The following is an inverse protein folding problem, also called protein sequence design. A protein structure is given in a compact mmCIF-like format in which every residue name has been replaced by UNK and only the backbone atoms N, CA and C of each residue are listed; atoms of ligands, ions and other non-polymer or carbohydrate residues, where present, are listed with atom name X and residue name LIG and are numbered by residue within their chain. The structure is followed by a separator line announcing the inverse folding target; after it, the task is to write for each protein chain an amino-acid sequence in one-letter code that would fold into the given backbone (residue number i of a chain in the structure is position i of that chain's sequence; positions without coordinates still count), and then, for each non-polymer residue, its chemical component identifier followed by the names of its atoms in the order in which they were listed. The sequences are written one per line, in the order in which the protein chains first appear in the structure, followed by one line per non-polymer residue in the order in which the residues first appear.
data_IF_953784175237
#
_entry.id   IF_953784175237
#
_cell.length_a   1.000
_cell.length_b   1.000
_cell.length_c   1.000
_cell.angle_alpha   90.00
_cell.angle_beta   90.00
_cell.angle_gamma   90.00
#
_symmetry.space_group_name_H-M   'P 1'
#
loop_
_entity.id
_entity.type
_entity.pdbx_description
1 polymer ?
#
# COMPACT_ATOMS: atom_id res chain seq x y z
N UNK A 1 13.03 -33.14 11.94
CA UNK A 1 12.99 -31.71 11.85
C UNK A 1 11.37 -31.13 11.11
N UNK A 2 11.38 -30.17 11.63
CA UNK A 2 9.75 -29.96 11.08
C UNK A 2 9.73 -29.42 9.73
N UNK A 3 9.20 -29.89 8.43
CA UNK A 3 8.95 -29.80 7.21
C UNK A 3 9.48 -27.87 7.05
N UNK A 4 9.21 -27.06 7.33
CA UNK A 4 8.94 -25.68 7.47
C UNK A 4 10.35 -25.20 7.82
N UNK A 5 11.36 -25.85 9.03
CA UNK A 5 12.67 -25.84 9.78
C UNK A 5 13.29 -26.21 8.26
N UNK A 6 13.35 -27.78 7.70
CA UNK A 6 13.76 -28.25 6.78
C UNK A 6 13.78 -27.79 5.50
N UNK A 7 13.24 -26.41 5.05
CA UNK A 7 13.30 -25.75 4.24
C UNK A 7 13.75 -24.43 4.60
N UNK A 8 14.19 -23.92 5.30
CA UNK A 8 15.00 -23.13 6.08
C UNK A 8 16.07 -23.08 5.61
N UNK A 9 16.96 -24.26 6.20
CA UNK A 9 17.73 -25.08 6.37
C UNK A 9 18.72 -24.79 4.69
N UNK A 10 17.51 -26.00 3.94
CA UNK A 10 17.79 -26.16 2.52
C UNK A 10 17.90 -24.51 1.43
N UNK A 11 16.81 -23.51 1.98
CA UNK A 11 17.23 -22.01 1.31
C UNK A 11 18.94 -21.86 1.65
N UNK A 12 18.62 -21.59 2.97
CA UNK A 12 20.58 -21.34 3.25
C UNK A 12 21.40 -22.29 2.38
N UNK A 13 21.60 -23.52 2.13
CA UNK A 13 22.35 -24.53 1.97
C UNK A 13 22.27 -24.41 0.44
N UNK A 14 20.98 -24.71 -0.32
CA UNK A 14 21.33 -24.83 -1.95
C UNK A 14 21.07 -23.05 -2.40
N UNK A 15 20.55 -22.48 -1.98
CA UNK A 15 20.68 -20.94 -2.80
C UNK A 15 21.77 -19.98 -2.48
N UNK A 16 22.21 -20.10 -1.16
CA UNK A 16 23.29 -19.44 -0.70
C UNK A 16 24.79 -20.10 -0.51
N UNK A 17 24.61 -21.63 -0.56
CA UNK A 17 25.90 -22.07 -0.20
C UNK A 17 26.24 -22.30 1.27
N UNK A 18 25.67 -21.90 2.08
CA UNK A 18 25.55 -21.85 3.36
C UNK A 18 25.83 -23.27 4.08
N UNK A 19 26.54 -23.69 4.98
CA UNK A 19 26.94 -24.86 5.18
C UNK A 19 26.69 -26.25 3.98
N UNK A 20 27.13 -26.06 2.30
CA UNK A 20 27.17 -26.84 1.64
C UNK A 20 28.63 -27.35 1.52
N UNK A 21 28.87 -28.70 1.61
CA UNK A 21 30.26 -29.07 1.06
C UNK A 21 30.70 -29.28 -0.37
N UNK A 22 31.57 -27.57 -0.53
CA UNK A 22 31.65 -27.59 -2.22
C UNK A 22 33.08 -27.45 -2.03
N UNK A 23 33.91 -28.36 -2.83
CA UNK A 23 35.56 -28.03 -3.31
C UNK A 23 35.66 -27.66 -4.70
N UNK A 24 36.95 -27.41 -4.78
CA UNK A 24 37.38 -26.90 -6.04
C UNK A 24 36.90 -25.76 -7.04
N UNK A 25 35.88 -25.85 -8.34
CA UNK A 25 35.46 -25.34 -9.06
C UNK A 25 33.93 -25.10 -8.74
N UNK A 26 33.09 -25.93 -8.23
CA UNK A 26 32.00 -25.99 -7.23
C UNK A 26 32.09 -24.56 -6.22
N UNK A 27 32.90 -24.18 -5.76
CA UNK A 27 32.93 -23.51 -4.76
C UNK A 27 33.08 -22.09 -4.93
N UNK A 28 34.26 -22.08 -5.97
CA UNK A 28 34.86 -20.79 -6.90
C UNK A 28 33.33 -20.63 -7.45
N UNK A 29 32.38 -20.95 -8.13
CA UNK A 29 31.26 -20.96 -9.08
C UNK A 29 29.77 -19.87 -7.84
N UNK A 30 30.15 -21.06 -7.06
CA UNK A 30 29.24 -20.42 -5.91
C UNK A 30 29.28 -19.21 -4.95
N UNK A 31 30.39 -19.18 -4.81
CA UNK A 31 31.79 -17.68 -4.18
C UNK A 31 31.25 -16.21 -5.37
N UNK A 32 31.13 -16.92 -6.43
CA UNK A 32 31.13 -16.20 -7.85
C UNK A 32 29.44 -15.43 -8.10
N UNK A 33 28.97 -16.34 -7.78
CA UNK A 33 27.36 -15.94 -7.70
C UNK A 33 26.88 -15.63 -6.51
N UNK A 34 27.51 -15.45 -5.25
CA UNK A 34 27.02 -15.01 -4.29
C UNK A 34 27.31 -13.40 -4.27
N UNK A 35 28.85 -13.23 -4.29
CA UNK A 35 29.43 -11.71 -4.93
C UNK A 35 28.50 -11.34 -6.08
N UNK A 36 28.31 -11.64 -7.21
CA UNK A 36 27.12 -10.82 -8.21
C UNK A 36 25.86 -10.72 -6.94
N UNK A 37 25.37 -11.50 -6.29
CA UNK A 37 24.08 -11.21 -5.80
C UNK A 37 24.33 -10.44 -4.50
N UNK A 38 25.63 -10.12 -3.76
CA UNK A 38 25.73 -8.94 -2.94
C UNK A 38 25.50 -7.46 -3.42
N UNK A 39 26.41 -7.53 -5.16
CA UNK A 39 26.46 -5.90 -5.80
C UNK A 39 24.48 -5.91 -6.43
N UNK A 40 23.84 -6.72 -6.55
CA UNK A 40 22.75 -6.52 -6.52
C UNK A 40 22.17 -6.01 -4.96
N UNK A 41 22.32 -6.56 -3.88
CA UNK A 41 21.73 -6.14 -2.66
C UNK A 41 22.55 -4.48 -2.13
N UNK A 42 23.33 -4.35 -2.74
CA UNK A 42 24.10 -2.86 -2.80
C UNK A 42 22.99 -1.85 -3.15
N UNK A 43 22.56 -1.94 -4.75
CA UNK A 43 21.40 -1.18 -4.98
C UNK A 43 20.05 -0.73 -4.14
N UNK A 44 19.96 -1.82 -3.45
CA UNK A 44 18.39 -1.89 -2.66
C UNK A 44 18.79 -1.49 -1.34
N UNK A 45 20.12 -1.53 -0.70
CA UNK A 45 20.80 -0.60 0.33
C UNK A 45 20.67 0.87 -0.07
N UNK A 46 20.97 1.03 -1.39
CA UNK A 46 21.08 2.48 -1.35
C UNK A 46 19.60 2.82 -1.71
N UNK A 47 18.76 1.97 -2.46
CA UNK A 47 17.35 2.64 -2.81
C UNK A 47 16.38 2.78 -1.44
N UNK A 48 16.66 1.96 -0.20
CA UNK A 48 16.49 2.10 1.24
C UNK A 48 16.54 3.24 1.82
N UNK A 49 17.23 4.24 1.52
CA UNK A 49 17.49 5.43 2.01
C UNK A 49 16.38 6.50 2.08
N UNK A 50 15.07 6.03 1.47
CA UNK A 50 13.97 7.42 1.54
C UNK A 50 13.41 7.33 2.94
N UNK A 51 12.04 8.30 3.40
CA UNK A 51 11.78 8.42 4.51
C UNK A 51 11.46 6.77 5.51
N UNK A 52 11.71 6.68 6.60
CA UNK A 52 11.09 5.97 7.60
C UNK A 52 9.83 5.40 7.59
N UNK A 53 8.81 6.38 7.55
CA UNK A 53 7.96 6.06 7.70
C UNK A 53 6.67 4.99 6.58
N UNK A 54 7.75 5.32 5.24
CA UNK A 54 7.05 4.30 3.72
C UNK A 54 7.17 2.97 4.54
N UNK A 55 7.92 2.01 5.46
CA UNK A 55 7.63 0.51 5.34
C UNK A 55 6.35 0.27 6.16
N UNK A 56 5.56 1.28 7.14
CA UNK A 56 4.24 0.94 7.08
C UNK A 56 3.14 1.00 6.43
N UNK A 57 3.19 1.98 5.27
CA UNK A 57 2.54 1.80 4.00
C UNK A 57 2.51 0.59 3.31
N UNK A 58 3.85 0.23 3.48
CA UNK A 58 4.65 -1.18 2.33
C UNK A 58 3.67 -2.27 3.48
N UNK A 59 3.90 -2.58 4.06
CA UNK A 59 3.10 -4.08 5.19
C UNK A 59 1.89 -3.63 5.51
N UNK A 60 0.87 -2.71 4.66
CA UNK A 60 -0.17 -2.55 4.76
C UNK A 60 -0.96 -2.73 3.18
N UNK A 61 0.18 -2.57 2.59
CA UNK A 61 0.22 -3.00 0.99
C UNK A 61 0.00 -4.72 0.95
N UNK A 62 1.12 -5.15 1.66
CA UNK A 62 1.77 -6.60 1.34
C UNK A 62 0.13 -7.14 2.47
N UNK A 63 -0.26 -6.59 3.16
CA UNK A 63 -1.71 -7.21 4.11
C UNK A 63 -2.76 -7.09 3.14
N UNK A 64 -3.07 -6.37 2.58
CA UNK A 64 -4.35 -5.73 1.28
C UNK A 64 -4.16 -6.76 0.07
N UNK A 65 -2.46 -7.14 -0.17
CA UNK A 65 -2.61 -7.86 -1.74
C UNK A 65 -2.37 -9.78 -0.67
N UNK A 66 -3.11 -10.03 0.08
CA UNK A 66 -2.75 -11.45 0.62
C UNK A 66 -3.84 -12.08 0.67
N UNK A 67 -3.64 -13.28 0.73
CA UNK A 67 -5.12 -14.35 0.39
C UNK A 67 -5.73 -14.16 1.96
N UNK A 68 -7.22 -14.41 1.84
CA UNK A 68 -7.78 -14.62 3.23
C UNK A 68 -8.93 -15.49 3.23
N UNK A 69 -9.15 -16.39 4.39
CA UNK A 69 -10.66 -17.58 3.83
C UNK A 69 -11.73 -17.03 3.78
N UNK A 70 -12.72 -17.60 3.16
CA UNK A 70 -14.39 -16.67 2.73
C UNK A 70 -14.75 -16.86 4.22
N UNK A 71 -15.10 -15.44 3.93
CA UNK A 71 -16.10 -15.11 5.17
C UNK A 71 -15.33 -14.82 6.74
N UNK A 72 -13.70 -14.29 6.52
CA UNK A 72 -12.86 -13.44 7.45
C UNK A 72 -13.34 -12.02 6.40
N UNK A 73 -13.18 -11.14 7.64
CA UNK A 73 -13.08 -9.32 7.34
C UNK A 73 -11.20 -9.46 7.16
N UNK A 74 -10.72 -9.17 6.32
CA UNK A 74 -9.77 -8.84 6.15
C UNK A 74 -8.98 -7.63 7.57
N UNK A 75 -8.15 -7.71 8.32
CA UNK A 75 -7.57 -7.10 9.38
C UNK A 75 -5.79 -6.79 9.36
N UNK A 76 -5.84 -6.10 9.38
CA UNK A 76 -4.32 -5.45 9.96
C UNK A 76 -4.28 -4.91 11.10
N UNK A 77 -3.59 -5.37 12.55
CA UNK A 77 -3.01 -4.97 13.82
C UNK A 77 -1.62 -4.56 14.09
N UNK A 78 -1.32 -3.65 13.95
CA UNK A 78 -0.47 -2.45 14.53
C UNK A 78 -0.26 -2.50 16.05
N UNK A 79 0.66 -3.43 16.63
CA UNK A 79 0.97 -3.31 18.08
C UNK A 79 2.27 -2.46 18.53
N UNK A 80 2.39 -1.07 18.92
CA UNK A 80 3.34 -0.81 19.01
C UNK A 80 3.99 -0.86 20.46
N UNK A 81 5.35 -0.96 20.89
CA UNK A 81 5.56 -0.06 22.39
C UNK A 81 7.21 0.56 22.03
N UNK A 82 7.97 1.17 23.01
CA UNK A 82 9.23 1.47 22.71
C UNK A 82 9.99 0.57 21.93
N UNK A 83 10.35 -0.95 22.48
CA UNK A 83 10.89 -1.54 22.03
C UNK A 83 10.65 -2.16 20.58
N UNK A 84 9.54 -2.60 20.43
CA UNK A 84 8.88 -3.52 19.32
C UNK A 84 7.81 -3.09 18.58
N UNK A 85 7.49 -3.31 17.26
CA UNK A 85 6.44 -3.55 16.81
C UNK A 85 6.37 -4.61 16.30
N UNK A 86 5.22 -4.97 16.59
CA UNK A 86 4.28 -5.97 16.16
C UNK A 86 3.23 -6.26 15.15
N UNK A 87 3.37 -6.86 14.12
CA UNK A 87 2.27 -6.68 12.84
C UNK A 87 2.03 -7.71 12.55
N UNK A 88 0.39 -8.12 12.86
CA UNK A 88 -0.64 -9.52 12.80
C UNK A 88 -1.27 -8.93 11.41
N UNK A 89 -1.44 -9.91 10.55
CA UNK A 89 -2.77 -10.31 9.83
C UNK A 89 -3.51 -11.48 9.73
N UNK A 90 -4.71 -11.27 9.91
CA UNK A 90 -5.19 -12.70 9.62
C UNK A 90 -6.01 -13.31 8.20
N UNK A 91 -4.47 -13.24 7.16
CA UNK A 91 -4.66 -13.97 6.07
C UNK A 91 -4.65 -15.54 6.31
N UNK A 92 -4.38 -16.72 5.39
CA UNK A 92 -4.31 -17.36 5.22
C UNK A 92 -3.19 -18.27 5.51
N UNK A 93 -2.16 -17.03 5.64
CA UNK A 93 -0.47 -17.51 6.15
C UNK A 93 0.10 -17.91 4.85
N UNK A 94 1.91 -17.80 5.56
CA UNK A 94 3.19 -18.06 4.48
C UNK A 94 3.05 -19.54 3.86
N UNK A 95 3.17 -19.42 2.48
CA UNK A 95 3.42 -20.54 2.04
C UNK A 95 4.96 -20.70 1.37
N UNK A 96 5.54 -21.95 0.83
CA UNK A 96 7.02 -21.70 0.76
C UNK A 96 7.40 -20.67 -0.51
N UNK A 97 6.63 -20.35 -1.48
CA UNK A 97 6.72 -19.58 -2.69
C UNK A 97 6.56 -17.68 -1.76
N UNK A 98 6.01 -17.85 -0.58
CA UNK A 98 6.18 -16.53 0.03
C UNK A 98 7.86 -16.67 1.08
N UNK A 99 8.17 -17.39 0.90
CA UNK A 99 9.30 -17.39 2.20
C UNK A 99 10.42 -17.61 0.59
N UNK A 100 11.10 -18.56 -0.25
CA UNK A 100 11.55 -17.65 -1.01
C UNK A 100 11.33 -16.60 -1.75
N UNK A 101 10.45 -15.79 -2.42
CA UNK A 101 10.14 -14.43 -2.21
C UNK A 101 10.73 -14.01 -1.40
N UNK A 102 10.69 -13.70 0.00
CA UNK A 102 11.12 -12.79 0.92
C UNK A 102 12.72 -13.17 1.02
N UNK A 103 13.44 -13.90 0.50
CA UNK A 103 14.86 -14.47 0.36
C UNK A 103 15.51 -13.89 -1.19
N UNK A 104 14.50 -13.39 -1.82
CA UNK A 104 15.40 -12.95 -3.24
C UNK A 104 15.59 -11.59 -3.21
N UNK A 105 16.76 -11.34 -3.85
CA UNK A 105 17.63 -10.10 -4.08
C UNK A 105 16.87 -9.28 -5.01
N UNK A 106 15.47 -8.97 -5.42
CA UNK A 106 14.12 -8.15 -5.57
C UNK A 106 12.82 -9.14 -6.92
N UNK A 107 13.32 -10.05 -6.81
CA UNK A 107 12.19 -10.93 -7.48
C UNK A 107 11.07 -11.51 -6.22
N UNK A 108 9.84 -10.53 -7.19
CA UNK A 108 8.55 -10.19 -6.22
C UNK A 108 7.74 -11.98 -6.88
N UNK A 109 7.40 -12.56 -6.06
CA UNK A 109 6.21 -14.09 -6.50
C UNK A 109 5.22 -13.57 -7.38
N UNK A 110 5.15 -12.69 -7.36
CA UNK A 110 3.67 -11.92 -8.44
C UNK A 110 4.07 -11.52 -9.61
N UNK A 111 4.71 -11.78 -10.55
CA UNK A 111 5.40 -11.84 -11.35
C UNK A 111 4.12 -12.06 -12.71
N UNK A 112 3.05 -12.76 -11.91
CA UNK A 112 1.89 -13.37 -13.28
C UNK A 112 1.01 -12.56 -12.90
N UNK A 113 0.71 -11.65 -11.49
CA UNK A 113 -0.45 -11.04 -11.46
C UNK A 113 -0.37 -9.45 -11.61
N UNK A 114 0.26 -9.26 -12.41
CA UNK A 114 0.52 -7.62 -12.66
C UNK A 114 -0.84 -6.90 -13.46
N UNK A 115 -1.49 -7.24 -13.60
CA UNK A 115 -2.68 -7.17 -14.21
C UNK A 115 -3.66 -5.92 -13.91
N UNK A 116 -3.80 -5.68 -12.52
CA UNK A 116 -4.69 -4.76 -11.68
C UNK A 116 -3.57 -4.19 -10.38
N UNK A 117 -3.31 -2.96 -10.03
CA UNK A 117 -2.53 -1.89 -9.18
C UNK A 117 -2.09 -2.46 -7.56
N UNK A 118 -1.09 -3.58 -8.55
CA UNK A 118 -0.41 -3.84 -7.60
C UNK A 118 1.25 -3.07 -7.59
N UNK A 119 1.51 -2.22 -6.67
CA UNK A 119 2.59 -1.33 -6.81
C UNK A 119 3.76 -2.08 -6.24
N UNK A 120 3.87 -3.44 -5.46
CA UNK A 120 4.84 -4.14 -5.50
C UNK A 120 5.96 -4.72 -6.38
N UNK A 121 6.38 -4.04 -7.45
CA UNK A 121 7.22 -3.95 -8.23
C UNK A 121 8.80 -4.59 -8.42
N UNK A 122 8.85 -4.25 -7.34
CA UNK A 122 10.82 -4.93 -7.04
C UNK A 122 10.88 -6.16 -5.91
N UNK A 123 10.14 -6.26 -5.15
CA UNK A 123 10.39 -7.49 -3.95
C UNK A 123 10.98 -6.64 -3.07
N UNK A 124 11.29 -5.41 -3.04
CA UNK A 124 12.25 -4.50 -2.12
C UNK A 124 11.52 -4.40 -0.63
N UNK A 125 9.94 -3.69 -1.46
CA UNK A 125 8.74 -3.20 0.04
C UNK A 125 9.38 -4.07 1.07
N UNK A 126 9.50 -5.12 1.42
CA UNK A 126 9.99 -5.84 2.30
C UNK A 126 11.15 -5.44 2.95
N UNK A 127 11.77 -5.21 2.49
CA UNK A 127 13.38 -5.15 2.65
C UNK A 127 13.11 -3.27 3.72
N UNK A 128 12.28 -2.18 3.45
CA UNK A 128 12.41 -0.99 4.17
C UNK A 128 12.23 -1.06 5.46
N UNK A 129 11.66 -2.30 6.16
CA UNK A 129 11.87 -2.67 7.37
C UNK A 129 13.37 -2.63 7.91
N UNK A 130 14.16 -2.82 7.42
CA UNK A 130 15.81 -2.82 7.71
C UNK A 130 16.02 -1.71 8.04
N UNK A 131 15.34 -0.37 7.69
CA UNK A 131 15.94 0.90 8.30
C UNK A 131 15.70 0.79 10.01
N UNK A 132 14.83 0.20 10.30
CA UNK A 132 13.69 0.13 11.97
C UNK A 132 14.10 -0.67 12.74
N UNK A 133 14.74 -1.93 11.65
CA UNK A 133 15.40 -3.24 12.75
C UNK A 133 16.65 -3.72 12.11
N UNK A 134 17.26 -4.89 12.88
CA UNK A 134 18.38 -5.30 12.10
C UNK A 134 17.71 -6.78 12.08
N UNK A 135 16.58 -7.28 12.60
CA UNK A 135 16.39 -8.68 13.02
C UNK A 135 15.03 -9.12 12.89
N UNK A 136 14.25 -8.57 11.92
CA UNK A 136 13.53 -8.78 11.83
C UNK A 136 12.52 -10.47 11.80
N UNK A 137 11.73 -10.38 13.07
CA UNK A 137 11.29 -11.85 12.78
C UNK A 137 10.16 -12.19 12.28
N UNK A 138 9.67 -13.34 11.45
CA UNK A 138 8.58 -13.85 10.98
C UNK A 138 7.93 -15.02 11.78
N UNK A 139 6.65 -15.09 12.08
CA UNK A 139 5.56 -16.16 12.45
C UNK A 139 4.11 -16.62 11.38
N UNK A 140 4.46 -17.92 10.99
CA UNK A 140 3.30 -17.72 9.98
C UNK A 140 3.16 -19.19 9.55
N UNK A 141 2.48 -20.18 9.99
CA UNK A 141 1.66 -21.45 9.33
C UNK A 141 2.97 -22.29 10.02
N UNK A 142 3.20 -22.27 11.18
CA UNK A 142 4.61 -22.88 11.38
C UNK A 142 6.16 -22.87 11.12
N UNK A 143 6.04 -21.80 9.72
CA UNK A 143 7.36 -20.51 9.90
C UNK A 143 7.38 -20.44 11.07
N UNK A 144 8.74 -19.85 11.44
CA UNK A 144 9.89 -19.32 12.27
C UNK A 144 11.12 -19.17 12.06
N UNK A 145 10.88 -18.09 11.72
CA UNK A 145 12.91 -17.28 11.30
C UNK A 145 12.80 -15.75 11.43
N UNK A 146 14.14 -15.61 10.98
CA UNK A 146 14.27 -13.93 11.16
C UNK A 146 15.40 -14.14 9.64
N UNK A 147 15.71 -12.32 9.94
CA UNK A 147 16.89 -12.32 9.11
C UNK A 147 17.75 -11.34 10.03
N UNK A 148 19.07 -11.71 10.20
CA UNK A 148 19.81 -11.14 11.23
C UNK A 148 20.96 -10.08 10.74
N UNK A 149 20.94 -8.79 10.81
CA UNK A 149 21.76 -7.56 10.32
C UNK A 149 22.42 -7.28 11.43
N UNK A 150 22.45 -8.11 12.57
CA UNK A 150 23.11 -7.29 13.85
C UNK A 150 25.05 -6.87 13.67
N UNK A 151 25.16 -7.84 13.29
CA UNK A 151 26.85 -7.42 12.28
C UNK A 151 26.70 -6.59 11.48
N UNK A 152 26.21 -6.47 10.84
CA UNK A 152 26.22 -5.29 9.26
C UNK A 152 27.35 -5.50 8.03
N UNK A 153 27.99 -7.03 8.50
CA UNK A 153 29.31 -7.15 7.44
C UNK A 153 28.93 -7.59 6.14
N UNK A 154 27.81 -8.57 6.10
CA UNK A 154 27.08 -8.99 4.94
C UNK A 154 25.79 -8.25 4.14
N UNK A 155 26.02 -7.98 3.13
CA UNK A 155 24.58 -7.53 2.48
C UNK A 155 23.34 -8.75 2.32
N UNK A 156 23.96 -10.11 2.40
CA UNK A 156 23.25 -11.18 2.47
C UNK A 156 22.31 -11.79 3.44
N UNK A 157 22.43 -10.47 4.65
CA UNK A 157 21.96 -10.81 5.88
C UNK A 157 20.49 -9.71 5.52
N UNK A 158 20.54 -9.40 4.12
CA UNK A 158 19.13 -9.27 4.14
C UNK A 158 17.94 -9.74 3.46
N UNK A 159 18.28 -11.04 3.39
CA UNK A 159 18.02 -12.37 2.23
C UNK A 159 17.98 -13.54 2.92
N UNK A 160 18.90 -14.00 3.48
CA UNK A 160 18.82 -15.59 4.33
C UNK A 160 18.33 -15.21 5.27
N UNK A 161 17.26 -16.42 5.20
CA UNK A 161 16.38 -16.65 6.88
C UNK A 161 17.21 -17.76 7.72
N UNK A 162 17.34 -17.17 8.92
CA UNK A 162 17.82 -17.99 10.28
C UNK A 162 16.56 -18.83 10.69
N UNK A 163 16.46 -19.76 11.37
CA UNK A 163 15.46 -20.71 11.67
C UNK A 163 15.23 -20.26 13.41
N UNK A 164 14.29 -19.78 13.96
CA UNK A 164 14.30 -19.33 15.58
C UNK A 164 13.84 -20.80 16.20
N UNK A 165 14.85 -20.82 17.39
CA UNK A 165 14.11 -22.17 18.22
C UNK A 165 13.18 -21.97 19.13
N UNK A 166 13.21 -20.72 19.60
CA UNK A 166 12.36 -20.30 20.66
C UNK A 166 12.25 -18.98 20.07
N UNK A 167 11.04 -19.27 20.07
CA UNK A 167 10.10 -17.60 19.70
C UNK A 167 9.72 -16.81 20.84
N UNK A 168 10.06 -15.57 21.12
CA UNK A 168 9.45 -14.42 22.07
C UNK A 168 8.22 -14.11 22.01
N UNK A 169 7.67 -14.45 21.38
CA UNK A 169 5.86 -14.03 21.07
C UNK A 169 5.33 -15.95 21.12
N UNK A 170 3.87 -15.68 21.68
CA UNK A 170 3.18 -16.20 21.12
C UNK A 170 2.82 -16.40 20.08
N UNK A 171 3.12 -17.92 19.24
CA UNK A 171 2.50 -18.41 17.98
C UNK A 171 1.07 -18.13 17.84
N UNK A 172 0.19 -17.13 17.23
CA UNK A 172 -0.79 -17.50 17.20
C UNK A 172 -1.28 -18.13 15.43
N UNK A 173 -2.88 -17.80 14.97
CA UNK A 173 -3.10 -18.77 13.14
C UNK A 173 -3.03 -16.94 12.81
N UNK A 174 -2.57 -15.65 13.46
CA UNK A 174 -1.88 -14.82 12.40
C UNK A 174 -0.84 -14.98 11.55
N UNK A 175 -0.28 -14.38 10.48
CA UNK A 175 0.86 -13.93 9.95
C UNK A 175 1.09 -12.93 10.82
N UNK A 176 2.08 -12.99 11.82
CA UNK A 176 3.15 -12.02 12.59
C UNK A 176 4.38 -12.08 12.17
N UNK A 177 3.75 -10.54 12.19
CA UNK A 177 5.84 -10.02 11.83
C UNK A 177 6.14 -8.99 13.41
N UNK A 178 6.88 -9.16 13.89
CA UNK A 178 7.65 -8.92 14.60
C UNK A 178 9.21 -8.08 14.16
N UNK A 179 8.83 -7.17 14.74
CA UNK A 179 10.05 -6.43 14.38
C UNK A 179 10.40 -5.45 15.54
N UNK A 180 11.74 -5.97 16.22
CA UNK A 180 12.52 -4.98 17.44
C UNK A 180 12.88 -3.80 16.83
N UNK A 181 13.14 -2.36 17.67
CA UNK A 181 13.87 -1.75 17.37
C UNK A 181 14.84 -1.85 17.35
N UNK A 182 16.26 -1.14 15.97
CA UNK A 182 17.57 -1.06 16.23
C UNK A 182 17.97 -0.32 17.74
N UNK A 183 19.33 -0.61 17.48
CA UNK A 183 20.20 -0.07 19.03
C UNK A 183 20.13 1.17 18.71
N UNK A 184 19.76 1.55 20.34
CA UNK A 184 19.85 2.97 20.49
C UNK A 184 18.60 3.99 19.94
N UNK A 185 17.51 3.64 18.89
CA UNK A 185 16.38 3.62 18.44
C UNK A 185 14.95 3.62 19.49
N UNK A 186 14.12 3.58 19.66
CA UNK A 186 12.80 3.55 19.86
C UNK A 186 11.31 3.98 18.96
N UNK A 187 10.81 3.36 19.03
CA UNK A 187 9.17 3.28 18.20
C UNK A 187 8.72 4.43 19.03
N UNK A 188 8.26 5.33 18.29
CA UNK A 188 7.20 6.13 18.73
C UNK A 188 6.01 6.49 18.09
N UNK A 189 5.09 7.11 18.34
CA UNK A 189 3.70 7.68 18.01
C UNK A 189 4.13 7.92 16.91
N UNK A 190 5.23 9.07 16.32
CA UNK A 190 5.36 9.36 15.15
C UNK A 190 5.56 8.64 13.80
N UNK A 191 6.00 7.44 13.99
CA UNK A 191 5.66 6.24 12.96
C UNK A 191 3.80 5.90 12.65
N UNK A 192 3.15 6.35 13.55
CA UNK A 192 1.81 6.34 13.17
C UNK A 192 1.34 6.99 12.82
N UNK A 193 2.11 8.35 12.57
CA UNK A 193 1.01 9.69 12.52
C UNK A 193 0.28 9.70 11.01
N UNK A 194 0.75 9.06 10.29
CA UNK A 194 0.32 9.12 8.53
C UNK A 194 -0.93 7.71 8.64
N UNK A 195 -0.97 7.12 9.62
CA UNK A 195 -2.04 5.89 9.63
C UNK A 195 -3.47 6.86 10.19
N UNK A 196 -4.54 6.45 9.43
CA UNK A 196 -5.76 7.38 9.22
C UNK A 196 -6.76 6.04 8.82
N UNK A 197 -7.90 6.29 8.69
CA UNK A 197 -9.15 5.69 7.73
C UNK A 197 -9.05 5.72 6.22
N UNK A 198 -8.45 6.57 6.29
CA UNK A 198 -8.39 7.07 4.59
C UNK A 198 -7.15 6.27 3.95
N UNK A 199 -6.76 5.57 4.46
CA UNK A 199 -5.44 4.57 3.80
C UNK A 199 -6.74 3.73 3.80
N UNK A 200 -7.38 3.26 3.90
CA UNK A 200 -8.32 2.02 3.94
C UNK A 200 -9.57 2.16 2.76
N UNK A 201 -9.53 3.55 1.51
CA UNK A 201 -10.04 4.05 1.01
C UNK A 201 -9.68 3.38 -0.31
N UNK A 202 -9.11 2.94 -0.65
CA UNK A 202 -8.74 2.45 -2.31
C UNK A 202 -7.88 0.83 -2.09
N UNK A 203 -7.67 0.70 -0.73
CA UNK A 203 -7.19 -1.14 -0.85
C UNK A 203 -8.43 -1.64 -1.11
N UNK A 204 -8.04 -2.87 -2.04
CA UNK A 204 -9.39 -3.79 -2.42
C UNK A 204 -9.66 -4.97 -1.38
N UNK A 205 -8.96 -5.32 -0.47
CA UNK A 205 -9.32 -7.03 0.54
C UNK A 205 -9.23 -6.60 2.09
N UNK A 206 -8.62 -5.09 2.29
CA UNK A 206 -8.59 -5.06 3.48
C UNK A 206 -9.65 -4.40 4.12
N UNK A 207 -10.07 -4.44 5.02
CA UNK A 207 -10.91 -3.26 5.62
C UNK A 207 -11.00 -2.89 7.43
N UNK A 208 -9.90 -3.54 7.64
CA UNK A 208 -10.15 -3.04 9.64
C UNK A 208 -8.19 -3.11 9.31
N UNK A 209 -7.87 -1.88 9.99
CA UNK A 209 -6.66 -1.34 10.54
C UNK A 209 -6.42 -1.06 11.49
N UNK A 210 -6.28 -1.71 12.97
CA UNK A 210 -5.87 -1.78 14.15
C UNK A 210 -4.42 -0.80 14.67
N UNK A 211 -4.67 0.08 15.93
CA UNK A 211 -3.30 0.53 15.82
C UNK A 211 -3.52 0.27 17.62
N UNK A 212 -2.51 0.01 18.20
CA UNK A 212 -2.32 -0.28 19.79
C UNK A 212 -0.91 0.17 20.31
N UNK A 213 -1.25 1.40 21.15
CA UNK A 213 0.37 2.04 21.85
C UNK A 213 -0.19 1.08 23.19
N UNK A 214 1.07 2.01 24.15
CA UNK A 214 0.60 1.94 25.03
C UNK A 214 -0.29 3.39 25.47
N UNK A 215 -0.94 3.80 25.21
CA UNK A 215 -1.88 5.12 25.83
C UNK A 215 -3.07 4.62 24.86
N UNK A 216 -3.23 3.95 23.24
CA UNK A 216 -4.23 4.44 22.58
C UNK A 216 -4.42 3.16 21.99
N UNK A 217 -5.69 2.56 21.67
CA UNK A 217 -6.42 0.94 21.04
C UNK A 217 -7.05 2.45 19.83
N UNK A 218 -6.81 2.54 18.55
CA UNK A 218 -8.04 2.82 17.74
C UNK A 218 -7.97 1.64 16.56
N UNK A 219 -9.31 1.77 16.01
CA UNK A 219 -9.52 0.93 15.03
C UNK A 219 -10.43 1.80 14.26
N UNK A 220 -9.25 1.52 12.85
CA UNK A 220 -10.28 2.11 11.52
C UNK A 220 -10.90 1.14 10.91
N UNK A 221 -11.83 1.49 10.24
CA UNK A 221 -12.74 0.24 9.48
C UNK A 221 -13.62 1.01 8.55
N UNK A 222 -13.62 -0.05 7.35
CA UNK A 222 -14.52 0.89 5.84
C UNK A 222 -15.19 -0.42 5.73
N UNK A 223 -16.84 0.02 5.38
CA UNK A 223 -17.84 -0.61 5.02
C UNK A 223 -18.10 -0.16 3.96
N UNK A 224 -18.41 -0.96 2.27
CA UNK A 224 -18.62 -0.75 1.76
C UNK A 224 -20.25 -1.15 1.08
N UNK A 225 -21.18 -0.20 1.09
CA UNK A 225 -22.40 -0.42 0.13
C UNK A 225 -22.72 0.34 -1.19
N UNK A 226 -22.90 -0.56 -2.17
CA UNK A 226 -22.54 -0.28 -3.43
C UNK A 226 -21.48 0.92 -3.92
N UNK A 227 -22.22 2.48 -4.04
CA UNK A 227 -21.64 3.58 -4.41
C UNK A 227 -20.74 4.37 -3.18
N UNK A 228 -21.39 3.55 -2.27
CA UNK A 228 -21.34 4.69 -0.71
C UNK A 228 -20.58 3.90 0.19
N UNK A 229 -19.54 4.69 0.74
CA UNK A 229 -18.18 3.91 1.61
C UNK A 229 -18.27 4.78 3.03
N UNK A 230 -18.23 3.83 3.82
CA UNK A 230 -18.60 4.12 5.33
C UNK A 230 -17.07 4.45 5.99
N UNK A 231 -16.55 5.04 6.36
CA UNK A 231 -15.03 4.88 7.07
C UNK A 231 -15.79 5.13 8.88
N UNK A 232 -15.13 4.76 9.68
CA UNK A 232 -15.53 4.62 11.21
C UNK A 232 -13.87 4.41 11.61
N UNK A 233 -14.32 5.34 12.66
CA UNK A 233 -12.80 5.69 13.50
C UNK A 233 -13.23 5.18 15.24
N UNK A 234 -12.52 4.33 15.70
CA UNK A 234 -13.11 4.26 16.99
C UNK A 234 -11.64 4.25 17.67
N UNK A 235 -12.15 4.85 18.94
CA UNK A 235 -10.87 4.88 19.85
C UNK A 235 -11.31 4.25 21.36
N UNK A 236 -10.42 3.42 21.97
CA UNK A 236 -11.20 2.87 22.78
C UNK A 236 -12.41 2.16 23.00
N UNK A 237 -12.66 1.62 21.77
CA UNK A 237 -14.10 0.86 21.64
C UNK A 237 -15.46 1.79 21.51
N UNK A 238 -14.63 3.14 21.60
CA UNK A 238 -15.82 4.36 21.32
C UNK A 238 -15.83 4.93 20.40
N UNK A 239 -16.87 4.72 19.01
CA UNK A 239 -16.90 5.37 18.06
C UNK A 239 -16.31 7.22 18.13
N UNK A 240 -15.34 7.65 17.44
CA UNK A 240 -15.14 8.99 17.93
C UNK A 240 -15.37 9.37 16.45
N UNK A 241 -14.90 9.46 15.45
CA UNK A 241 -15.32 9.61 13.89
C UNK A 241 -16.31 8.79 12.87
N UNK A 242 -17.18 8.99 12.05
CA UNK A 242 -17.66 8.72 11.08
C UNK A 242 -17.42 9.31 9.78
N UNK A 243 -17.70 8.98 8.84
CA UNK A 243 -17.37 9.45 7.55
C UNK A 243 -18.16 9.11 6.61
N UNK A 244 -18.90 9.65 5.88
CA UNK A 244 -20.12 9.14 4.50
C UNK A 244 -19.55 9.86 3.34
N UNK A 245 -19.08 8.62 2.26
CA UNK A 245 -18.42 9.16 1.02
C UNK A 245 -19.36 8.54 0.20
N UNK A 246 -18.94 9.26 -1.10
CA UNK A 246 -19.75 8.35 -2.52
C UNK A 246 -18.74 8.48 -3.42
N UNK A 247 -18.50 6.92 -3.67
CA UNK A 247 -17.52 6.41 -4.44
C UNK A 247 -18.34 6.70 -6.95
N UNK A 248 -17.65 7.18 -7.32
CA UNK A 248 -17.35 7.50 -8.82
C UNK A 248 -16.68 6.45 -9.11
N UNK A 249 -16.63 5.93 -10.29
CA UNK A 249 -16.06 4.99 -10.92
C UNK A 249 -16.00 5.33 -12.77
N UNK A 250 -14.92 5.96 -13.33
CA UNK A 250 -14.78 5.78 -14.99
C UNK A 250 -13.65 4.58 -15.18
N UNK A 251 -14.22 3.76 -16.18
CA UNK A 251 -12.84 2.78 -16.70
C UNK A 251 -12.71 3.66 -18.02
N UNK A 252 -10.74 3.25 -17.91
CA UNK A 252 -10.16 4.03 -18.83
C UNK A 252 -9.70 3.10 -19.88
N UNK A 253 -9.81 3.20 -21.33
CA UNK A 253 -9.55 2.35 -22.31
C UNK A 253 -7.56 2.88 -22.20
N UNK A 254 -7.37 2.07 -22.06
CA UNK A 254 -5.38 2.49 -21.78
C UNK A 254 -4.70 0.99 -23.74
N UNK A 255 -5.90 0.27 -23.74
CA UNK A 255 -5.59 -0.83 -25.16
C UNK A 255 -4.16 -0.31 -26.19
N UNK A 256 -4.34 1.38 -26.15
CA UNK A 256 -3.25 1.42 -27.85
C UNK A 256 -2.35 1.94 -27.07
N UNK A 257 -2.25 2.26 -25.72
CA UNK A 257 -0.68 2.52 -24.99
C UNK A 257 0.28 1.67 -24.49
N UNK A 258 1.71 1.46 -25.03
CA UNK A 258 2.49 0.37 -24.81
C UNK A 258 3.43 0.73 -23.66
N UNK A 259 2.78 0.84 -22.17
CA UNK A 259 3.75 1.18 -21.17
C UNK A 259 4.29 -0.09 -20.57
N UNK A 260 5.73 0.18 -20.89
CA UNK A 260 6.97 -1.00 -19.82
C UNK A 260 6.28 -1.51 -18.68
N UNK A 261 6.22 -0.40 -17.57
CA UNK A 261 5.51 -0.88 -16.35
C UNK A 261 4.36 -1.14 -16.17
N UNK A 262 3.05 -1.25 -17.24
CA UNK A 262 1.94 -1.98 -17.23
C UNK A 262 1.58 -2.84 -18.70
N UNK A 263 2.92 -2.95 -19.16
CA UNK A 263 2.38 -4.78 -20.16
C UNK A 263 1.18 -5.50 -19.88
N UNK A 264 0.51 -4.91 -20.88
CA UNK A 264 -0.30 -5.70 -21.08
C UNK A 264 -2.19 -5.28 -20.17
N UNK A 265 -2.18 -4.51 -19.43
CA UNK A 265 -2.89 -3.72 -18.86
C UNK A 265 -4.10 -2.85 -20.31
N UNK A 266 -4.73 -3.03 -20.26
CA UNK A 266 -5.63 -3.12 -21.39
C UNK A 266 -6.61 -1.60 -20.64
N UNK A 267 -7.31 -1.62 -19.90
CA UNK A 267 -8.13 -0.88 -19.32
C UNK A 267 -7.53 -0.91 -17.50
N UNK A 268 -7.74 0.69 -16.92
CA UNK A 268 -7.92 0.72 -15.15
C UNK A 268 -8.67 2.02 -15.08
N UNK A 269 -9.11 1.96 -13.42
CA UNK A 269 -9.82 2.48 -13.60
C UNK A 269 -10.01 4.14 -12.95
N UNK A 270 -10.51 5.04 -12.94
CA UNK A 270 -10.26 6.25 -12.23
C UNK A 270 -11.44 6.20 -11.32
N UNK A 271 -11.06 6.54 -9.71
CA UNK A 271 -12.00 6.46 -8.86
C UNK A 271 -12.04 7.68 -7.98
N UNK A 272 -13.31 8.40 -7.81
CA UNK A 272 -13.31 9.85 -7.49
C UNK A 272 -13.95 9.10 -6.19
N UNK A 273 -13.84 9.79 -5.27
CA UNK A 273 -14.57 9.73 -3.87
C UNK A 273 -14.87 11.25 -3.05
N UNK A 274 -15.98 11.42 -2.56
CA UNK A 274 -16.63 12.48 -2.47
C UNK A 274 -16.95 12.04 -1.38
N UNK A 275 -16.51 13.00 0.13
CA UNK A 275 -17.36 13.12 1.77
C UNK A 275 -18.75 13.60 1.70
N UNK A 276 -19.69 13.11 2.04
CA UNK A 276 -21.34 13.82 2.16
C UNK A 276 -21.42 13.76 3.96
N UNK A 277 -22.63 14.28 4.47
CA UNK A 277 -23.00 14.21 5.46
C UNK A 277 -24.02 12.68 5.39
N UNK A 278 -24.94 12.94 6.87
CA UNK A 278 -26.14 11.55 6.61
C UNK A 278 -26.87 12.21 5.65
N UNK A 279 -27.24 13.74 5.60
CA UNK A 279 -28.54 13.90 4.72
C UNK A 279 -27.93 14.11 3.24
N UNK A 280 -26.81 13.78 3.23
CA UNK A 280 -26.42 13.35 1.30
C UNK A 280 -25.70 15.09 1.01
N UNK A 281 -25.71 16.07 1.86
CA UNK A 281 -25.23 16.96 1.57
C UNK A 281 -23.54 17.28 1.45
N UNK A 282 -22.98 17.57 0.19
CA UNK A 282 -22.08 18.05 -0.03
C UNK A 282 -20.75 18.53 0.93
N UNK A 283 -19.77 17.87 1.52
CA UNK A 283 -19.00 18.12 2.52
C UNK A 283 -17.65 18.15 2.42
N UNK A 284 -17.05 19.03 1.27
CA UNK A 284 -15.84 19.56 0.69
C UNK A 284 -14.65 18.97 1.53
N UNK A 285 -13.74 17.94 1.75
CA UNK A 285 -12.10 18.11 2.34
C UNK A 285 -11.37 18.98 1.86
N UNK A 286 -10.91 20.19 2.41
CA UNK A 286 -10.21 20.80 1.41
C UNK A 286 -8.52 19.87 1.51
N UNK A 287 -7.48 19.69 0.25
CA UNK A 287 -5.99 19.31 0.32
C UNK A 287 -6.76 17.69 0.39
N UNK A 288 -7.46 17.12 -0.24
CA UNK A 288 -7.77 15.76 -0.11
C UNK A 288 -6.71 15.06 -0.88
N UNK A 289 -5.68 14.10 -0.11
CA UNK A 289 -4.68 13.16 -0.46
C UNK A 289 -5.05 12.49 -2.07
N UNK A 290 -4.23 12.62 -3.09
CA UNK A 290 -4.58 11.62 -3.84
C UNK A 290 -3.92 10.34 -4.24
N UNK A 291 -3.73 9.16 -4.74
CA UNK A 291 -3.71 8.01 -4.38
C UNK A 291 -3.41 7.36 -5.58
N UNK A 292 -2.71 6.57 -5.69
CA UNK A 292 -1.86 5.37 -6.49
C UNK A 292 -1.89 4.17 -5.27
N UNK A 293 -3.41 3.37 -4.83
CA UNK A 293 -3.90 2.42 -4.04
C UNK A 293 -3.70 3.23 -2.45
N UNK A 294 -2.26 3.89 -2.94
CA UNK A 294 -2.04 3.84 -1.43
C UNK A 294 -1.80 5.86 -1.43
N UNK A 295 -2.07 6.48 -0.47
CA UNK A 295 -1.55 7.92 -0.06
C UNK A 295 -0.46 8.71 -1.51
N UNK A 296 -0.06 9.23 -2.00
CA UNK A 296 0.71 10.28 -2.70
C UNK A 296 0.80 11.50 -1.83
N UNK A 297 0.37 12.32 -1.93
CA UNK A 297 0.38 13.60 -1.47
C UNK A 297 -1.09 14.46 -1.84
N UNK A 298 -1.30 15.47 -1.51
CA UNK A 298 -2.65 16.34 -1.56
C UNK A 298 -2.19 17.21 -2.86
N UNK A 299 -3.01 17.31 -3.66
CA UNK A 299 -2.67 18.35 -4.90
C UNK A 299 -3.63 20.00 -4.80
N UNK A 300 -4.66 19.94 -3.82
CA UNK A 300 -4.94 21.02 -4.06
C UNK A 300 -7.40 20.89 -3.81
N UNK A 301 -6.97 19.38 -4.68
CA UNK A 301 -9.01 19.22 -4.97
C UNK A 301 -8.93 19.25 -3.36
N UNK A 302 -10.23 19.01 -3.29
CA UNK A 302 -11.28 18.92 -2.13
C UNK A 302 -11.99 17.27 -2.08
N UNK A 303 -12.00 16.71 -2.93
CA UNK A 303 -12.59 14.72 -3.08
C UNK A 303 -11.67 14.39 -3.38
N UNK A 304 -10.83 12.89 -3.03
CA UNK A 304 -10.16 11.98 -2.95
C UNK A 304 -10.24 11.59 -4.88
N UNK A 305 -8.89 11.69 -5.30
CA UNK A 305 -8.62 11.11 -6.66
C UNK A 305 -7.47 9.44 -6.32
N UNK A 306 -8.35 8.50 -6.95
CA UNK A 306 -7.73 7.40 -7.19
C UNK A 306 -7.32 7.08 -8.46
N UNK A 307 -6.01 6.66 -8.89
CA UNK A 307 -6.17 6.16 -10.30
C UNK A 307 -4.24 5.61 -10.36
N UNK A 308 -4.27 4.50 -11.22
CA UNK A 308 -2.98 4.03 -11.47
C UNK A 308 -2.02 4.50 -12.09
N UNK A 309 -1.63 5.99 -11.47
CA UNK A 309 -0.42 6.42 -11.68
C UNK A 309 0.70 5.96 -11.75
N UNK A 310 1.75 5.99 -12.49
CA UNK A 310 3.36 5.84 -12.36
C UNK A 310 4.14 6.75 -11.46
N UNK A 311 4.20 6.43 -10.49
CA UNK A 311 5.25 6.94 -9.18
C UNK A 311 6.59 6.81 -9.64
N UNK A 312 7.33 7.83 -9.43
CA UNK A 312 9.06 7.92 -8.97
C UNK A 312 8.77 6.65 -7.95
N UNK A 313 10.16 6.30 -7.79
CA UNK A 313 10.76 5.15 -6.80
C UNK A 313 10.36 5.77 -5.32
N UNK A 314 10.61 7.28 -5.23
CA UNK A 314 9.84 7.52 -3.77
C UNK A 314 8.73 7.53 -3.48
N UNK A 315 7.90 7.39 -4.56
CA UNK A 315 6.38 7.54 -4.55
C UNK A 315 5.68 8.81 -3.86
N UNK A 316 6.77 9.92 -4.01
CA UNK A 316 6.27 10.89 -3.70
C UNK A 316 5.95 12.02 -5.08
N UNK A 317 6.28 11.40 -6.21
CA UNK A 317 5.85 12.19 -7.53
C UNK A 317 5.37 11.66 -8.89
N UNK A 318 4.64 12.00 -9.42
CA UNK A 318 4.52 11.14 -10.64
C UNK A 318 4.85 11.57 -11.75
N UNK A 319 5.29 10.19 -12.63
CA UNK A 319 5.92 10.91 -13.65
C UNK A 319 4.91 11.46 -14.96
N UNK A 320 4.76 12.77 -14.92
CA UNK A 320 4.31 13.71 -15.35
C UNK A 320 4.27 13.83 -17.52
N UNK A 321 5.51 13.20 -17.57
CA UNK A 321 5.97 13.13 -18.94
C UNK A 321 5.45 12.12 -19.42
N UNK A 322 4.71 10.97 -18.50
CA UNK A 322 4.64 9.30 -19.37
C UNK A 322 2.87 9.73 -19.74
N UNK A 323 3.00 9.23 -21.33
CA UNK A 323 1.46 9.36 -21.84
C UNK A 323 0.17 8.42 -21.00
N UNK A 324 1.11 7.77 -20.12
CA UNK A 324 0.06 6.73 -19.38
C UNK A 324 -0.67 7.61 -18.45
N UNK A 325 -0.11 8.46 -17.39
CA UNK A 325 -0.32 9.32 -16.44
C UNK A 325 -0.66 10.35 -16.99
N UNK A 326 -1.03 11.39 -18.29
CA UNK A 326 -1.26 12.10 -19.14
C UNK A 326 -2.41 11.92 -19.47
N UNK A 327 -2.71 10.56 -20.06
CA UNK A 327 -4.36 9.61 -20.24
C UNK A 327 -5.20 9.70 -18.79
N UNK A 328 -4.60 9.34 -17.86
CA UNK A 328 -5.50 9.12 -16.44
C UNK A 328 -5.73 10.82 -16.31
N UNK A 329 -4.98 11.61 -16.11
CA UNK A 329 -5.19 12.94 -15.69
C UNK A 329 -6.12 13.52 -16.43
N UNK A 330 -5.93 13.55 -17.87
CA UNK A 330 -7.02 14.02 -18.76
C UNK A 330 -8.41 13.76 -18.87
N UNK A 331 -8.61 11.93 -18.58
CA UNK A 331 -9.91 11.95 -18.04
C UNK A 331 -10.34 11.92 -16.38
N UNK A 332 -9.99 12.66 -15.70
CA UNK A 332 -10.27 12.99 -14.60
C UNK A 332 -11.61 13.66 -14.20
N UNK A 333 -11.29 14.85 -15.27
CA UNK A 333 -12.46 15.30 -15.82
C UNK A 333 -14.03 14.64 -16.35
N UNK A 334 -13.61 13.75 -17.33
CA UNK A 334 -14.63 12.75 -17.62
C UNK A 334 -15.25 11.53 -16.26
N UNK A 335 -14.49 11.41 -15.63
CA UNK A 335 -14.75 11.28 -13.96
C UNK A 335 -15.37 11.87 -13.04
N UNK A 336 -14.99 13.05 -13.48
CA UNK A 336 -15.89 14.17 -12.55
C UNK A 336 -17.66 14.42 -13.24
N UNK A 337 -17.28 14.94 -14.55
CA UNK A 337 -18.69 15.11 -14.99
C UNK A 337 -19.44 13.53 -14.97
N UNK A 338 -19.03 12.03 -15.07
CA UNK A 338 -19.85 10.78 -14.66
C UNK A 338 -20.29 11.09 -13.04
N UNK A 339 -19.49 11.57 -12.34
CA UNK A 339 -19.96 11.41 -11.17
C UNK A 339 -21.47 12.71 -10.80
N UNK A 340 -21.34 13.76 -11.77
CA UNK A 340 -22.70 14.81 -11.34
C UNK A 340 -24.07 13.88 -12.00
N UNK A 341 -23.87 13.12 -12.92
CA UNK A 341 -25.15 11.90 -13.12
C UNK A 341 -25.89 10.95 -11.55
N UNK A 342 -24.57 10.60 -11.07
CA UNK A 342 -24.96 10.34 -9.29
C UNK A 342 -25.22 11.02 -8.93
N UNK A 343 -24.60 12.18 -8.86
CA UNK A 343 -25.33 13.65 -7.34
C UNK A 343 -26.76 14.18 -7.51
N UNK A 344 -26.95 14.28 -9.51
CA UNK A 344 -28.42 14.40 -9.68
C UNK A 344 -29.33 13.59 -9.22
N UNK A 345 -29.10 11.96 -8.64
CA UNK A 345 -30.45 11.07 -8.23
C UNK A 345 -30.71 11.42 -7.43
N UNK A 346 -29.89 11.95 -5.81
CA UNK A 346 -30.01 12.40 -4.80
C UNK A 346 -30.52 14.20 -4.82
N UNK A 347 -31.85 14.11 -3.85
CA UNK A 347 -32.02 15.46 -3.85
C UNK A 347 -31.06 16.59 -3.55
N UNK A 348 -30.45 16.29 -2.25
CA UNK A 348 -29.51 17.50 -1.51
C UNK A 348 -28.42 17.34 -1.97
N UNK A 349 -27.29 16.23 -2.77
CA UNK A 349 -26.29 16.57 -3.43
C UNK A 349 -26.49 17.20 -4.49
N UNK A 350 -27.36 16.84 -5.44
CA UNK A 350 -27.78 17.59 -6.30
C UNK A 350 -27.93 19.48 -6.34
N UNK A 351 -27.96 19.69 -5.09
CA UNK A 351 -28.11 21.32 -5.62
C UNK A 351 -26.73 21.51 -4.27
N UNK A 352 -25.90 20.92 -3.86
CA UNK A 352 -24.82 21.25 -3.21
C UNK A 352 -23.43 20.85 -3.83
N UNK A 353 -23.56 19.79 -4.54
CA UNK A 353 -22.15 18.98 -5.96
C UNK A 353 -21.23 20.18 -5.80
N UNK A 354 -21.79 21.63 -6.24
CA UNK A 354 -21.29 22.75 -7.12
C UNK A 354 -19.81 22.72 -5.66
N UNK A 355 -19.84 22.64 -4.94
CA UNK A 355 -18.96 22.72 -3.69
C UNK A 355 -17.54 21.81 -4.14
N UNK A 356 -17.59 20.58 -4.45
CA UNK A 356 -16.67 20.18 -5.16
C UNK A 356 -16.02 20.62 -6.36
N UNK A 357 -16.50 21.61 -7.15
CA UNK A 357 -15.80 22.17 -8.55
C UNK A 357 -14.47 22.37 -7.85
N UNK A 358 -13.33 22.10 -8.37
CA UNK A 358 -12.20 22.27 -8.31
C UNK A 358 -11.75 23.89 -8.51
N UNK A 359 -11.00 24.47 -7.75
CA UNK A 359 -10.69 26.07 -8.01
C UNK A 359 -9.64 25.85 -8.39
N UNK A 360 -9.27 27.12 -9.36
CA UNK A 360 -7.68 27.21 -10.27
C UNK A 360 -7.08 28.14 -9.04
N UNK A 361 -7.53 28.80 -7.94
CA UNK A 361 -6.09 29.12 -7.03
C UNK A 361 -5.78 27.71 -5.89
N UNK A 362 -6.68 26.96 -5.81
CA UNK A 362 -6.52 26.14 -4.90
C UNK A 362 -5.73 24.66 -5.09
N UNK A 363 -5.98 24.37 -7.02
CA UNK A 363 -5.22 23.16 -7.58
C UNK A 363 -4.12 24.05 -7.65
N UNK A 364 -2.95 23.71 -7.29
CA UNK A 364 -1.36 24.29 -6.99
C UNK A 364 -0.19 23.73 -8.29
N UNK A 365 -0.98 22.66 -8.66
CA UNK A 365 0.04 21.32 -9.30
C UNK A 365 -0.05 21.81 -11.13
N UNK A 366 1.27 22.50 -11.40
CA UNK A 366 0.77 22.31 -12.68
C UNK A 366 1.02 21.37 -13.49
N UNK A 367 0.72 19.30 -13.65
CA UNK A 367 0.47 18.52 -13.94
C UNK A 367 -1.39 18.50 -13.98
N UNK A 368 -1.40 19.29 -12.50
CA UNK A 368 -3.28 19.00 -12.40
C UNK A 368 -4.06 20.46 -12.66
N UNK A 369 -3.34 21.51 -12.87
CA UNK A 369 -4.60 22.47 -13.65
C UNK A 369 -5.06 22.53 -14.52
N UNK A 370 -4.59 21.61 -15.48
CA UNK A 370 -5.50 21.55 -17.14
C UNK A 370 -6.97 20.40 -16.62
N UNK A 371 -6.67 19.62 -15.17
CA UNK A 371 -8.06 19.17 -15.14
C UNK A 371 -8.92 20.51 -14.75
N UNK A 372 -8.80 21.34 -13.97
CA UNK A 372 -9.89 22.20 -13.53
C UNK A 372 -10.68 22.94 -14.92
N UNK A 373 -9.17 23.59 -15.81
CA UNK A 373 -9.64 24.16 -16.98
C UNK A 373 -10.85 22.98 -17.39
N UNK A 374 -10.34 21.66 -17.77
CA UNK A 374 -11.14 20.38 -18.55
C UNK A 374 -12.66 20.04 -17.79
N UNK A 375 -12.58 20.36 -16.22
CA UNK A 375 -13.84 20.43 -15.89
C UNK A 375 -14.95 21.37 -16.03
N UNK A 376 -14.41 22.79 -15.93
CA UNK A 376 -15.16 23.93 -16.29
C UNK A 376 -15.55 24.04 -17.81
N UNK A 377 -14.77 23.74 -18.71
CA UNK A 377 -14.98 23.72 -20.36
C UNK A 377 -16.34 22.58 -20.33
N UNK A 378 -16.07 21.20 -19.29
CA UNK A 378 -16.88 20.48 -19.66
C UNK A 378 -18.54 20.54 -19.31
N UNK A 379 -18.19 21.71 -17.92
CA UNK A 379 -19.44 21.89 -17.12
C UNK A 379 -20.19 22.81 -18.24
N UNK A 380 -19.81 23.39 -18.96
CA UNK A 380 -20.27 24.54 -20.11
C UNK A 380 -21.45 23.84 -21.09
N UNK A 381 -21.36 22.41 -21.39
CA UNK A 381 -21.78 21.54 -22.30
C UNK A 381 -22.76 20.85 -21.78
N UNK A 382 -23.03 20.65 -20.17
CA UNK A 382 -23.74 19.76 -19.72
C UNK A 382 -24.89 20.90 -18.62
N UNK A 383 -25.95 19.80 -18.61
CA UNK A 383 -26.97 20.64 -17.90
C UNK A 383 -26.97 20.28 -16.43
N UNK A 384 -25.93 21.21 -15.77
CA UNK A 384 -26.02 20.64 -14.37
C UNK A 384 -26.23 21.27 -13.07
N UNK A 385 -26.71 22.69 -13.86
CA UNK A 385 -27.41 23.72 -12.61
C UNK A 385 -29.40 23.13 -12.50
N UNK A 386 -29.67 23.13 -11.35
CA UNK A 386 -31.07 22.82 -11.50
C UNK A 386 -31.95 24.10 -11.51
N UNK A 387 -32.91 23.99 -12.13
CA UNK A 387 -33.63 25.43 -12.39
C UNK A 387 -35.10 25.72 -11.87
N UNK A 388 -35.84 26.46 -11.98
CA UNK A 388 -36.80 26.41 -11.03
C UNK A 388 -37.87 25.66 -11.65
N UNK A 389 -37.73 25.11 -12.93
CA UNK A 389 -38.58 24.19 -13.28
C UNK A 389 -38.41 22.82 -13.22
N UNK A 390 -37.39 22.47 -12.46
CA UNK A 390 -36.57 21.31 -12.23
C UNK A 390 -35.09 20.52 -12.58
#
# INVERSE_FOLDING_TARGET
MSNQKALIESIRRKEFGIGADLEGEAKEIVDNMVRKYRNLLSTVAEDLNSKDTHFLLELIQNADDNSYKKGVIPSLSLEMNDEYLTVKNNEIGFQEKNIRALCSAGESSKKEEKFKGYIGEKGIGFKSIFKVTNEPEIYSNGYQFKFDRSKADDLLDYVVPHWIEEPKVKIDDYTTLLIPAKPQKKFDNTYLKDISNTLLLFLQKLRIIEVHTNEKHIKYLREDNGSIITLTTMENDIQVAQQRLIKTVLSVDMSDLNEQKRQGVLATDIVLVFPVDYQNIAQPIENCETFAFLPIRSFGFNFYIQADFILASSREAIHEELEWNMRLRDQISNAFIKSIQIFKENNELSKTYFNFIPLAEKVYDPFFSKVVDQIFDSLNNEDCIPTLDG
#
